data_IF_373260805218
#
_entry.id   IF_373260805218
#
_cell.length_a   1.000
_cell.length_b   1.000
_cell.length_c   1.000
_cell.angle_alpha   90.00
_cell.angle_beta   90.00
_cell.angle_gamma   90.00
#
_symmetry.space_group_name_H-M   'P 1'
#
loop_
_entity.id
_entity.type
_entity.pdbx_description
1 polymer ?
#
# COMPACT_ATOMS: atom_id res chain seq x y z
N UNK A 1 -6.25 -60.44 7.84
CA UNK A 1 -5.06 -59.33 8.25
C UNK A 1 -5.30 -58.07 7.02
N UNK A 2 -6.93 -58.21 6.66
CA UNK A 2 -7.00 -57.00 5.77
C UNK A 2 -7.57 -55.86 6.93
N UNK A 3 -7.95 -56.09 7.76
CA UNK A 3 -8.17 -54.98 8.83
C UNK A 3 -7.55 -53.74 9.37
N UNK A 4 -6.14 -54.19 9.29
CA UNK A 4 -4.91 -53.12 10.02
C UNK A 4 -4.48 -52.74 8.88
N UNK A 5 -4.93 -53.41 7.84
CA UNK A 5 -3.89 -52.24 6.87
C UNK A 5 -4.66 -50.95 6.53
N UNK A 6 -6.35 -51.12 6.78
CA UNK A 6 -7.12 -49.86 6.58
C UNK A 6 -6.87 -49.11 7.40
N UNK A 7 -6.51 -49.61 8.76
CA UNK A 7 -6.26 -48.60 9.87
C UNK A 7 -4.79 -47.35 9.91
N UNK A 8 -3.75 -48.21 9.31
CA UNK A 8 -2.78 -47.92 8.84
C UNK A 8 -2.85 -46.61 7.90
N UNK A 9 -3.55 -46.92 7.23
CA UNK A 9 -3.60 -45.58 6.30
C UNK A 9 -5.06 -44.83 6.31
N UNK A 10 -5.31 -44.83 6.99
CA UNK A 10 -6.60 -43.38 7.72
C UNK A 10 -5.34 -42.44 8.72
N UNK A 11 -4.55 -43.41 9.89
CA UNK A 11 -4.13 -42.55 10.15
C UNK A 11 -2.65 -41.66 9.64
N UNK A 12 -2.07 -42.52 8.62
CA UNK A 12 -1.28 -41.59 7.94
C UNK A 12 -1.50 -40.40 7.24
N UNK A 13 -3.04 -40.51 6.83
CA UNK A 13 -3.67 -39.00 6.16
C UNK A 13 -4.24 -38.29 6.84
N UNK A 14 -4.17 -38.35 8.07
CA UNK A 14 -4.34 -37.55 8.92
C UNK A 14 -3.07 -36.74 9.70
N UNK A 15 -1.90 -36.92 9.64
CA UNK A 15 -0.87 -36.17 9.46
C UNK A 15 -0.25 -35.38 7.97
N UNK A 16 -0.90 -35.60 7.29
CA UNK A 16 -0.83 -34.66 5.68
C UNK A 16 -1.18 -33.22 5.87
N UNK A 17 -1.90 -32.92 6.97
CA UNK A 17 -2.56 -31.74 6.83
C UNK A 17 -2.58 -30.56 7.82
N UNK A 18 -1.07 -30.80 8.42
CA UNK A 18 -0.70 -29.46 8.99
C UNK A 18 0.72 -29.00 8.95
N UNK A 19 1.02 -28.60 8.08
CA UNK A 19 2.20 -27.25 7.57
C UNK A 19 1.43 -26.52 8.29
N UNK A 20 1.52 -26.49 9.61
CA UNK A 20 1.78 -25.03 10.89
C UNK A 20 2.69 -24.30 10.03
N UNK A 21 2.24 -23.11 9.09
CA UNK A 21 2.64 -22.00 8.71
C UNK A 21 4.39 -22.24 9.56
N UNK A 22 5.60 -21.95 9.46
CA UNK A 22 6.02 -21.38 9.60
C UNK A 22 5.96 -20.32 10.67
N UNK A 23 6.27 -20.67 12.31
CA UNK A 23 6.25 -19.23 13.05
C UNK A 23 6.92 -18.09 12.48
N UNK A 24 6.20 -17.32 11.85
CA UNK A 24 6.31 -15.90 11.38
C UNK A 24 7.15 -15.31 12.15
N UNK A 25 8.36 -15.20 13.51
CA UNK A 25 8.34 -14.52 14.30
C UNK A 25 8.93 -12.82 13.45
N UNK A 26 8.13 -11.87 14.30
CA UNK A 26 8.62 -10.84 13.90
C UNK A 26 10.32 -10.06 13.17
N UNK A 27 11.12 -10.99 14.14
CA UNK A 27 12.57 -10.78 12.87
C UNK A 27 12.60 -10.65 11.84
N UNK A 28 11.93 -11.78 10.99
CA UNK A 28 12.05 -12.75 9.89
C UNK A 28 10.80 -11.81 8.68
N UNK A 29 9.74 -10.61 9.89
CA UNK A 29 8.93 -10.49 9.26
C UNK A 29 9.18 -9.07 8.46
N UNK A 30 9.91 -8.12 9.37
CA UNK A 30 10.45 -7.02 9.83
C UNK A 30 11.95 -6.80 9.05
N UNK A 31 12.74 -7.75 8.39
CA UNK A 31 13.90 -7.98 7.98
C UNK A 31 14.19 -6.91 6.34
N UNK A 32 14.82 -6.04 6.28
CA UNK A 32 14.55 -5.59 5.20
C UNK A 32 15.18 -6.69 4.47
N UNK A 33 15.58 -6.57 3.08
CA UNK A 33 15.32 -7.13 2.04
C UNK A 33 16.35 -6.57 0.99
N UNK A 34 17.73 -6.83 0.14
CA UNK A 34 18.04 -5.92 -0.57
C UNK A 34 17.33 -5.91 -2.25
N UNK A 35 17.28 -4.78 -2.39
CA UNK A 35 16.59 -4.46 -3.79
C UNK A 35 17.57 -4.62 -4.98
N UNK A 36 17.66 -6.04 -5.79
CA UNK A 36 18.33 -6.02 -6.83
C UNK A 36 18.37 -4.97 -7.96
N UNK A 37 18.75 -3.91 -8.06
CA UNK A 37 18.66 -3.11 -9.10
C UNK A 37 17.11 -2.77 -9.07
N UNK A 38 17.04 -1.53 -9.91
CA UNK A 38 15.85 -1.18 -10.18
C UNK A 38 14.58 -1.94 -11.34
N UNK A 39 15.62 -2.86 -11.86
CA UNK A 39 14.69 -3.62 -12.86
C UNK A 39 13.65 -4.29 -11.80
N UNK A 40 13.95 -4.78 -10.28
CA UNK A 40 12.93 -5.50 -9.97
C UNK A 40 11.76 -4.86 -9.15
N UNK A 41 11.75 -3.70 -9.25
CA UNK A 41 11.02 -2.51 -9.00
C UNK A 41 10.00 -2.36 -10.27
N UNK A 42 10.43 -2.80 -11.27
CA UNK A 42 9.85 -2.05 -12.61
C UNK A 42 8.18 -2.92 -13.00
N UNK A 43 7.49 -2.17 -13.85
CA UNK A 43 6.04 -2.65 -14.36
C UNK A 43 5.09 -2.10 -13.56
N UNK A 44 3.94 -3.08 -13.63
CA UNK A 44 2.35 -2.50 -13.01
C UNK A 44 2.43 -3.02 -11.73
N UNK A 45 1.90 -2.85 -10.65
CA UNK A 45 1.30 -3.46 -9.09
C UNK A 45 0.06 -2.68 -9.22
N UNK A 46 -0.32 -3.71 -8.60
CA UNK A 46 -1.46 -3.48 -7.81
C UNK A 46 -1.36 -3.13 -6.11
N UNK A 47 -1.89 -2.00 -5.80
CA UNK A 47 -1.75 -1.77 -4.58
C UNK A 47 -2.81 -2.41 -3.45
N UNK A 48 -2.60 -3.47 -2.69
CA UNK A 48 -3.42 -4.24 -2.16
C UNK A 48 -4.32 -3.90 -0.67
N UNK A 49 -3.51 -2.96 -0.08
CA UNK A 49 -3.40 -2.91 1.50
C UNK A 49 -2.28 -1.66 1.98
N UNK A 50 -2.36 -1.18 2.85
CA UNK A 50 -1.36 -0.02 3.45
C UNK A 50 -2.10 0.04 5.02
N UNK A 51 -1.43 0.36 5.88
CA UNK A 51 -0.85 0.69 7.10
C UNK A 51 -0.26 2.19 7.71
N UNK A 52 -0.48 2.87 8.28
CA UNK A 52 -0.20 4.30 8.85
C UNK A 52 0.09 4.72 10.05
N UNK A 53 0.83 5.75 10.18
CA UNK A 53 0.52 5.89 11.94
C UNK A 53 -0.04 7.16 12.13
N UNK A 54 -0.23 7.73 10.56
CA UNK A 54 -1.17 8.67 10.84
C UNK A 54 -2.91 8.76 11.27
N UNK A 55 -2.95 8.91 12.56
CA UNK A 55 -4.17 8.79 12.91
C UNK A 55 -5.49 8.75 12.20
N UNK A 56 -5.78 9.73 11.30
CA UNK A 56 -7.07 9.64 10.80
C UNK A 56 -6.81 9.64 9.41
N UNK A 57 -5.86 9.01 8.92
CA UNK A 57 -5.48 8.42 7.52
C UNK A 57 -6.43 7.16 6.89
N UNK A 58 -6.92 6.32 8.17
CA UNK A 58 -7.36 5.31 7.99
C UNK A 58 -8.92 5.34 7.55
N UNK A 59 -9.60 6.81 8.43
CA UNK A 59 -10.89 7.21 7.92
C UNK A 59 -10.91 7.54 6.46
N UNK A 60 -9.77 8.61 5.92
CA UNK A 60 -10.37 8.62 4.03
C UNK A 60 -9.75 7.39 3.62
N UNK A 61 -8.83 6.15 4.11
CA UNK A 61 -8.65 5.32 3.03
C UNK A 61 -10.08 4.35 2.81
N UNK A 62 -10.45 4.22 4.01
CA UNK A 62 -11.81 3.22 3.83
C UNK A 62 -13.02 4.02 3.48
N UNK A 63 -12.72 5.45 3.44
CA UNK A 63 -14.47 6.05 2.69
C UNK A 63 -13.92 6.39 1.47
N UNK A 64 -12.79 6.88 0.78
CA UNK A 64 -12.34 7.39 -0.65
C UNK A 64 -11.61 6.38 -1.34
N UNK A 65 -10.75 5.60 -1.15
CA UNK A 65 -9.77 4.79 -1.81
C UNK A 65 -10.52 3.41 -2.20
N UNK A 66 -11.09 3.04 -3.73
CA UNK A 66 -11.83 1.82 -4.11
C UNK A 66 -10.57 1.33 -3.91
N UNK A 67 -9.74 1.64 -5.29
CA UNK A 67 -8.43 0.57 -5.96
C UNK A 67 -7.56 1.51 -6.32
N UNK A 68 -6.48 0.86 -6.12
CA UNK A 68 -5.20 1.70 -6.59
C UNK A 68 -4.11 0.56 -7.31
N UNK A 69 -3.73 1.04 -8.27
CA UNK A 69 -2.64 0.41 -8.76
C UNK A 69 -1.29 1.98 -8.72
N UNK A 70 0.17 1.02 -9.44
CA UNK A 70 1.23 1.64 -9.40
C UNK A 70 1.85 1.14 -10.44
N UNK A 71 2.42 1.91 -11.48
CA UNK A 71 3.35 1.65 -12.65
C UNK A 71 4.78 2.14 -12.48
N UNK A 72 5.51 1.56 -12.08
CA UNK A 72 7.29 1.92 -12.07
C UNK A 72 8.17 1.76 -12.95
N UNK A 73 8.52 2.56 -13.45
CA UNK A 73 9.77 2.81 -14.82
C UNK A 73 10.89 2.99 -14.40
N UNK A 74 12.03 2.77 -15.54
CA UNK A 74 13.05 3.45 -15.21
C UNK A 74 13.47 5.12 -15.70
N UNK A 75 13.78 5.41 -15.20
CA UNK A 75 14.59 7.00 -15.55
C UNK A 75 15.61 7.07 -16.22
N UNK A 76 15.97 8.04 -16.75
CA UNK A 76 17.18 8.22 -17.84
C UNK A 76 18.41 7.78 -16.64
N UNK A 77 18.75 8.46 -15.36
CA UNK A 77 19.51 8.30 -14.12
C UNK A 77 19.44 6.79 -14.03
N UNK A 78 20.72 5.98 -13.83
CA UNK A 78 20.44 4.52 -13.66
C UNK A 78 19.85 4.04 -12.25
N UNK A 79 20.21 4.71 -11.46
CA UNK A 79 19.63 4.99 -9.90
C UNK A 79 18.21 5.43 -9.94
N UNK A 80 17.55 5.86 -10.66
CA UNK A 80 16.22 6.40 -10.87
C UNK A 80 15.38 6.02 -11.33
N UNK A 81 13.74 6.01 -10.73
CA UNK A 81 12.99 5.50 -11.21
C UNK A 81 11.86 7.08 -11.47
N UNK A 82 10.45 6.46 -12.05
CA UNK A 82 9.35 6.84 -12.02
C UNK A 82 8.36 6.36 -11.68
N UNK A 83 7.59 6.83 -11.05
CA UNK A 83 6.20 6.36 -10.53
C UNK A 83 5.31 7.12 -10.67
N UNK A 84 4.39 6.07 -11.43
CA UNK A 84 2.97 6.80 -11.68
C UNK A 84 1.84 5.43 -10.79
N UNK A 85 0.99 6.31 -10.18
CA UNK A 85 -0.04 5.96 -9.02
C UNK A 85 -1.35 6.28 -9.58
N UNK A 86 -2.10 5.38 -9.96
CA UNK A 86 -3.25 5.84 -10.03
C UNK A 86 -4.36 4.80 -8.92
N UNK A 87 -5.18 6.18 -8.25
CA UNK A 87 -6.24 5.49 -7.39
C UNK A 87 -7.57 5.97 -7.74
N UNK A 88 -8.84 5.44 -7.69
CA UNK A 88 -9.73 5.36 -7.83
C UNK A 88 -10.68 5.14 -6.30
N UNK A 89 -11.58 6.68 -6.55
CA UNK A 89 -12.75 7.32 -5.44
C UNK A 89 -13.70 7.81 -6.19
N UNK A 90 -14.85 6.75 -5.38
CA UNK A 90 -16.16 6.95 -5.74
C UNK A 90 -16.44 7.18 -7.83
N UNK A 91 -15.97 5.90 -8.16
CA UNK A 91 -15.83 5.74 -9.87
C UNK A 91 -14.89 6.76 -10.36
N UNK A 92 -14.29 7.41 -9.95
CA UNK A 92 -13.09 8.40 -10.94
C UNK A 92 -12.31 7.74 -10.61
N UNK A 93 -10.77 8.23 -11.49
CA UNK A 93 -9.81 7.71 -11.59
C UNK A 93 -8.76 9.03 -10.51
N UNK A 94 -8.08 9.20 -10.19
CA UNK A 94 -7.44 10.66 -9.87
C UNK A 94 -5.51 9.78 -9.87
N UNK A 95 -4.84 10.24 -10.63
CA UNK A 95 -2.85 9.57 -10.90
C UNK A 95 -2.79 10.88 -10.80
N UNK A 96 -1.17 10.67 -10.36
CA UNK A 96 0.07 10.97 -9.57
C UNK A 96 1.21 10.75 -9.89
N UNK A 97 1.85 11.26 -10.51
CA UNK A 97 3.73 11.05 -10.63
C UNK A 97 4.39 11.77 -9.94
N UNK A 98 5.73 11.00 -9.58
CA UNK A 98 6.68 11.65 -9.13
C UNK A 98 8.01 10.32 -9.50
N UNK A 99 9.50 10.82 -8.92
CA UNK A 99 10.26 10.32 -9.30
C UNK A 99 11.51 9.96 -7.74
N UNK A 100 11.73 9.15 -7.91
CA UNK A 100 12.37 8.06 -6.99
C UNK A 100 13.83 7.96 -7.27
N UNK A 101 14.60 7.98 -6.13
CA UNK A 101 16.20 7.65 -5.91
C UNK A 101 16.54 6.67 -5.27
N UNK A 102 16.98 5.40 -5.67
CA UNK A 102 17.56 4.47 -4.99
C UNK A 102 18.88 4.66 -5.20
N UNK A 103 19.30 4.52 -3.51
CA UNK A 103 20.61 4.65 -3.24
C UNK A 103 21.13 3.70 -1.83
N UNK A 104 21.91 3.19 -1.70
CA UNK A 104 22.10 2.46 -0.65
C UNK A 104 21.10 1.47 -0.15
N UNK A 105 20.33 0.57 -0.77
CA UNK A 105 18.68 -0.40 -0.76
C UNK A 105 17.66 0.38 -0.31
N UNK A 106 17.45 1.71 -0.77
CA UNK A 106 16.73 2.85 0.43
C UNK A 106 16.18 3.54 -0.94
N UNK A 107 14.76 3.47 -1.35
CA UNK A 107 14.16 4.51 -2.73
C UNK A 107 13.72 5.80 -2.08
N UNK A 108 13.88 6.89 -2.50
CA UNK A 108 13.96 8.25 -1.53
C UNK A 108 13.49 9.16 -2.44
N UNK A 109 12.89 10.36 -1.82
CA UNK A 109 12.19 11.23 -2.64
C UNK A 109 12.25 12.38 -1.20
N UNK A 110 12.61 13.76 -1.93
CA UNK A 110 12.86 14.98 -0.99
C UNK A 110 11.92 15.73 -1.52
N UNK A 111 11.23 15.90 -2.78
CA UNK A 111 9.88 16.99 -3.23
C UNK A 111 8.91 16.14 -3.36
N UNK A 112 7.63 16.53 -2.64
CA UNK A 112 7.09 17.85 -2.11
C UNK A 112 7.35 17.48 -0.72
N UNK A 113 7.73 16.03 -0.27
CA UNK A 113 8.06 15.63 0.94
C UNK A 113 9.08 14.91 0.83
N UNK A 114 9.67 15.07 2.23
CA UNK A 114 10.95 14.04 2.47
C UNK A 114 10.11 12.42 3.26
N UNK A 115 10.68 11.35 1.63
CA UNK A 115 10.28 10.00 1.91
C UNK A 115 11.41 8.96 1.57
N UNK A 116 11.21 8.15 2.37
CA UNK A 116 12.06 7.18 2.56
C UNK A 116 11.45 5.57 2.51
N UNK A 117 12.08 4.38 1.60
CA UNK A 117 11.06 3.69 1.45
C UNK A 117 12.19 2.14 1.19
N UNK A 118 11.80 0.96 2.19
CA UNK A 118 12.87 0.38 1.94
C UNK A 118 11.35 -1.30 1.47
N UNK A 119 11.93 -2.39 1.09
CA UNK A 119 11.35 -3.49 0.94
C UNK A 119 11.73 -4.53 2.60
N UNK A 120 10.54 -5.04 2.79
CA UNK A 120 10.56 -6.20 3.57
C UNK A 120 10.34 -7.51 3.32
N UNK A 121 11.04 -8.62 3.74
CA UNK A 121 10.60 -9.76 3.68
C UNK A 121 8.91 -10.26 3.63
N UNK A 122 9.04 -11.01 2.47
CA UNK A 122 7.78 -11.36 2.44
C UNK A 122 7.96 -13.23 1.43
N UNK A 123 6.70 -14.24 2.32
CA UNK A 123 6.88 -15.38 1.28
C UNK A 123 5.73 -14.91 0.21
N UNK A 124 5.23 -14.17 -0.16
CA UNK A 124 4.77 -14.00 -1.65
C UNK A 124 5.23 -13.28 -2.71
N UNK A 125 6.03 -14.50 -3.64
CA UNK A 125 6.34 -14.31 -4.09
C UNK A 125 6.94 -12.99 -5.14
N UNK A 126 5.66 -12.82 -6.11
CA UNK A 126 4.78 -11.73 -6.51
C UNK A 126 4.32 -10.42 -6.14
N UNK A 127 4.45 -9.91 -4.90
CA UNK A 127 4.34 -9.25 -3.92
C UNK A 127 5.80 -8.22 -3.69
N UNK A 128 5.34 -6.76 -3.25
CA UNK A 128 6.16 -6.20 -2.00
C UNK A 128 5.72 -5.78 -1.12
N UNK A 129 6.22 -5.86 -0.54
CA UNK A 129 6.16 -5.50 1.13
C UNK A 129 7.00 -4.28 1.21
N UNK A 130 6.57 -3.05 1.62
CA UNK A 130 6.75 -1.44 1.21
C UNK A 130 6.96 -1.32 2.30
N UNK A 131 7.97 -0.52 3.22
CA UNK A 131 8.25 0.22 4.72
C UNK A 131 8.47 1.26 4.37
N UNK A 132 7.63 2.50 4.32
CA UNK A 132 8.18 3.73 4.59
C UNK A 132 8.14 4.81 5.55
N UNK A 133 8.95 5.74 5.67
CA UNK A 133 9.40 7.42 6.61
C UNK A 133 8.91 8.08 6.05
N UNK A 134 8.30 8.82 5.80
CA UNK A 134 8.03 10.38 5.61
C UNK A 134 7.66 11.30 6.54
N UNK A 135 8.31 12.25 5.80
CA UNK A 135 7.69 14.06 7.25
C UNK A 135 7.15 14.84 6.07
N UNK A 136 5.64 14.82 7.10
CA UNK A 136 4.76 15.96 6.76
C UNK A 136 4.50 17.13 7.92
N UNK A 137 5.28 18.69 7.48
CA UNK A 137 4.94 19.48 7.92
C UNK A 137 6.19 19.30 9.45
N UNK A 138 6.15 18.87 10.69
CA UNK A 138 6.80 18.63 11.28
C UNK A 138 6.93 17.46 11.84
N UNK A 139 5.81 16.47 11.92
CA UNK A 139 5.95 15.36 11.89
C UNK A 139 6.15 14.10 10.76
N UNK A 140 7.34 13.47 11.67
CA UNK A 140 7.07 12.08 10.71
C UNK A 140 6.58 10.67 11.04
N UNK A 141 5.99 10.23 10.22
CA UNK A 141 5.25 9.41 9.99
C UNK A 141 5.86 7.42 9.49
N UNK A 142 5.60 6.65 9.42
CA UNK A 142 5.81 5.46 9.03
C UNK A 142 4.33 4.71 8.63
N UNK A 143 4.46 4.66 6.89
CA UNK A 143 3.75 3.61 6.65
C UNK A 143 4.01 1.91 6.17
N UNK A 144 3.41 1.32 5.98
CA UNK A 144 3.47 -0.12 5.21
C UNK A 144 2.28 -0.10 4.27
N UNK A 145 3.19 -0.62 3.31
CA UNK A 145 2.17 -1.02 1.75
C UNK A 145 2.71 -2.25 1.21
N UNK A 146 1.23 -2.81 0.68
CA UNK A 146 1.23 -4.32 0.23
C UNK A 146 0.98 -3.90 -1.54
N UNK A 147 1.89 -4.52 -2.28
CA UNK A 147 1.62 -4.41 -3.73
C UNK A 147 1.53 -5.45 -4.17
N UNK A 148 1.02 -6.14 -5.40
CA UNK A 148 0.87 -7.78 -5.77
C UNK A 148 1.03 -7.14 -7.20
N UNK A 149 1.65 -8.07 -8.41
CA UNK A 149 1.03 -8.50 -9.76
C UNK A 149 -0.15 -8.95 -9.85
N UNK A 150 -0.31 -9.67 -8.66
CA UNK A 150 -2.29 -9.84 -9.16
C UNK A 150 -3.07 -8.64 -8.31
N UNK A 151 -4.16 -9.04 -9.11
CA UNK A 151 -5.45 -7.79 -8.32
C UNK A 151 -5.76 -8.74 -7.20
N UNK A 152 -5.87 -10.09 -6.73
CA UNK A 152 -5.66 -10.28 -5.13
C UNK A 152 -5.17 -11.41 -5.28
N UNK A 153 -4.80 -11.80 -3.53
CA UNK A 153 -3.69 -12.33 -2.71
C UNK A 153 -4.47 -13.56 -2.26
N UNK A 154 -3.84 -14.43 -1.90
CA UNK A 154 -4.73 -15.36 -0.78
C UNK A 154 -4.45 -15.22 0.54
N UNK A 155 -5.64 -15.65 1.36
CA UNK A 155 -6.40 -15.14 2.52
C UNK A 155 -4.29 -15.46 3.58
N UNK A 156 -3.68 -15.72 3.39
CA UNK A 156 -2.40 -16.46 4.01
C UNK A 156 -1.64 -15.26 3.62
N UNK A 157 -1.50 -14.71 2.61
CA UNK A 157 -0.98 -13.67 2.35
C UNK A 157 -0.89 -12.20 2.53
N UNK A 158 -2.57 -12.25 2.91
CA UNK A 158 -3.30 -11.36 4.03
C UNK A 158 -2.62 -11.32 5.03
N UNK A 159 -2.70 -12.12 5.34
CA UNK A 159 -2.33 -12.31 7.44
C UNK A 159 -0.93 -12.30 7.15
N UNK A 160 -0.14 -12.87 6.59
CA UNK A 160 1.36 -12.32 7.40
C UNK A 160 1.49 -10.82 6.54
N UNK A 161 1.17 -10.11 5.74
CA UNK A 161 0.98 -8.27 5.70
C UNK A 161 0.36 -8.25 7.11
N UNK A 162 -0.73 -8.59 7.68
CA UNK A 162 -1.05 -8.16 9.19
C UNK A 162 -0.55 -8.24 9.98
N UNK A 163 0.53 -9.19 9.99
CA UNK A 163 1.28 -9.55 11.06
C UNK A 163 2.35 -8.85 10.88
N UNK A 164 3.16 -8.11 9.82
CA UNK A 164 4.25 -7.71 9.42
C UNK A 164 4.17 -6.01 10.08
N UNK A 165 2.59 -5.29 9.75
CA UNK A 165 1.90 -4.24 10.75
C UNK A 165 2.20 -4.34 12.45
N UNK A 166 1.77 -5.11 12.79
CA UNK A 166 1.44 -5.94 13.95
C UNK A 166 3.03 -5.68 14.64
N UNK A 167 3.65 -6.09 14.23
CA UNK A 167 5.50 -6.06 14.12
C UNK A 167 6.27 -5.01 14.17
N UNK A 168 5.77 -4.37 13.45
CA UNK A 168 5.93 -2.70 13.36
C UNK A 168 4.97 -1.77 14.46
N UNK A 169 4.56 -2.21 14.98
CA UNK A 169 3.48 -1.49 15.71
C UNK A 169 2.83 -0.77 15.10
N UNK A 170 2.55 -0.80 13.88
CA UNK A 170 1.53 0.06 13.03
C UNK A 170 0.13 -0.48 13.21
N UNK A 171 -0.67 0.77 12.72
CA UNK A 171 -2.16 0.19 12.96
C UNK A 171 -2.68 -0.58 12.50
N UNK A 172 -3.88 -1.73 12.32
CA UNK A 172 -4.98 -2.84 11.51
C UNK A 172 -4.18 -2.26 10.01
N UNK A 173 -3.83 -2.85 8.98
CA UNK A 173 -3.85 -2.24 7.49
C UNK A 173 -5.81 -2.47 7.40
N UNK A 174 -5.74 -1.28 6.21
CA UNK A 174 -6.81 -0.86 5.13
C UNK A 174 -6.56 -1.70 4.01
N UNK A 175 -7.39 -3.49 3.52
CA UNK A 175 -7.18 -3.53 2.50
C UNK A 175 -8.24 -2.96 1.25
N UNK A 176 -7.77 -2.39 0.01
CA UNK A 176 -8.75 -2.01 -0.82
C UNK A 176 -9.40 -3.10 -1.46
N UNK A 177 -10.79 -2.51 -2.09
CA UNK A 177 -11.95 -3.56 -2.70
C UNK A 177 -11.13 -3.45 -4.11
N UNK A 178 -10.68 -4.82 -4.15
CA UNK A 178 -9.88 -5.40 -5.57
C UNK A 178 -11.50 -6.17 -6.46
N UNK A 179 -12.45 -5.63 -6.24
CA UNK A 179 -13.76 -5.87 -7.10
C UNK A 179 -14.12 -4.58 -7.23
N UNK A 180 -13.92 -3.65 -7.06
CA UNK A 180 -14.87 -2.63 -7.84
C UNK A 180 -13.66 -1.93 -8.79
N UNK A 181 -13.07 -2.89 -9.31
CA UNK A 181 -11.82 -2.85 -10.43
C UNK A 181 -10.82 -1.61 -10.59
N UNK A 182 -9.94 -1.64 -11.57
CA UNK A 182 -8.91 -0.81 -11.39
C UNK A 182 -9.10 0.21 -12.84
N UNK A 183 -8.39 1.39 -12.48
CA UNK A 183 -8.48 2.18 -13.29
C UNK A 183 -7.68 2.00 -14.51
N UNK A 184 -8.23 2.35 -15.87
CA UNK A 184 -7.65 2.13 -17.22
C UNK A 184 -6.21 2.76 -17.16
N UNK A 185 -5.19 2.24 -18.07
CA UNK A 185 -4.00 2.59 -17.85
C UNK A 185 -3.80 4.53 -18.82
N UNK A 186 -2.93 5.39 -18.64
CA UNK A 186 -2.93 6.69 -19.43
C UNK A 186 -2.97 6.33 -20.87
N UNK A 187 -2.87 5.49 -21.49
CA UNK A 187 -2.84 5.53 -22.70
C UNK A 187 -4.15 5.36 -23.55
N UNK A 188 -5.44 5.54 -22.52
CA UNK A 188 -6.51 5.22 -22.71
C UNK A 188 -7.58 6.07 -21.99
N UNK A 189 -7.43 6.69 -20.99
CA UNK A 189 -7.79 8.13 -20.79
C UNK A 189 -7.65 9.61 -20.72
N UNK A 190 -8.02 10.41 -21.39
CA UNK A 190 -8.04 11.60 -21.75
C UNK A 190 -9.04 12.20 -20.43
N UNK A 191 -9.46 11.57 -19.90
CA UNK A 191 -10.44 12.68 -18.14
C UNK A 191 -9.57 12.47 -17.66
N UNK A 192 -8.07 11.78 -16.93
CA UNK A 192 -7.67 11.79 -15.77
C UNK A 192 -6.54 13.11 -15.70
N UNK A 193 -7.07 13.98 -14.40
CA UNK A 193 -6.20 14.77 -14.34
C UNK A 193 -4.89 14.30 -13.51
N UNK A 194 -3.54 14.25 -14.01
CA UNK A 194 -2.48 13.78 -13.64
C UNK A 194 -1.97 15.62 -12.80
N UNK A 195 -1.59 15.22 -11.39
CA UNK A 195 -0.79 15.82 -10.37
C UNK A 195 0.96 15.15 -10.76
N UNK A 196 1.66 16.02 -10.91
CA UNK A 196 3.31 15.50 -11.33
C UNK A 196 3.76 16.57 -9.37
N UNK A 197 3.81 15.84 -8.58
CA UNK A 197 4.16 15.98 -7.29
C UNK A 197 5.78 16.31 -7.26
N UNK A 198 6.58 16.47 -8.59
CA UNK A 198 7.61 16.95 -8.48
C UNK A 198 7.52 18.71 -8.79
N UNK A 199 6.32 18.80 -9.19
CA UNK A 199 6.06 20.45 -9.73
C UNK A 199 5.33 20.81 -8.61
N UNK A 200 5.20 20.09 -7.28
CA UNK A 200 4.07 20.84 -6.35
C UNK A 200 5.20 21.55 -5.71
N UNK A 201 4.68 23.07 -5.37
CA UNK A 201 5.26 23.51 -4.26
C UNK A 201 4.35 23.47 -2.80
N UNK A 202 5.31 22.86 -1.91
CA UNK A 202 4.17 22.96 -1.02
C UNK A 202 5.12 24.28 0.60
N UNK A 203 4.34 24.77 0.87
CA UNK A 203 4.42 25.79 1.86
C UNK A 203 4.39 25.22 3.38
N UNK A 204 5.05 25.58 3.87
CA UNK A 204 5.03 24.99 5.70
C UNK A 204 3.96 25.56 6.09
N UNK A 205 3.38 26.77 6.17
CA UNK A 205 1.54 26.90 6.50
C UNK A 205 0.81 25.30 6.53
N UNK A 206 0.95 25.60 4.81
CA UNK A 206 -0.69 24.69 4.19
C UNK A 206 -0.06 23.59 4.62
N UNK A 207 1.67 22.64 5.15
CA UNK A 207 2.05 21.27 5.20
C UNK A 207 1.29 21.13 6.84
N UNK A 208 1.57 22.19 7.50
CA UNK A 208 1.02 22.24 8.82
C UNK A 208 -0.54 21.80 9.00
N UNK A 209 -1.37 22.96 8.32
CA UNK A 209 -2.55 22.78 7.69
C UNK A 209 -3.16 21.14 7.77
N UNK A 210 -2.20 20.43 6.45
CA UNK A 210 -2.51 19.52 6.51
C UNK A 210 -2.21 18.18 7.76
N UNK A 211 -1.28 18.29 8.00
CA UNK A 211 -0.60 17.54 9.19
C UNK A 211 -1.54 17.66 10.17
N UNK A 212 -2.17 18.72 10.32
CA UNK A 212 -3.21 18.81 12.02
C UNK A 212 -4.75 18.18 11.51
N UNK A 213 -4.83 18.28 10.17
CA UNK A 213 -6.32 17.64 10.41
C UNK A 213 -6.05 16.46 9.80
N UNK A 214 -4.78 15.73 9.33
CA UNK A 214 -4.79 14.63 9.36
C UNK A 214 -4.57 13.38 10.62
N UNK A 215 -3.59 14.28 11.09
CA UNK A 215 -3.68 14.23 12.50
C UNK A 215 -4.73 13.92 13.78
N UNK A 216 -5.64 14.02 13.39
CA UNK A 216 -7.07 13.94 14.01
C UNK A 216 -8.32 13.37 13.34
N UNK A 217 -8.38 12.06 13.83
CA UNK A 217 -9.62 11.00 13.32
C UNK A 217 -10.86 11.74 13.76
N UNK A 218 -11.18 12.76 14.87
CA UNK A 218 -12.38 13.19 14.80
C UNK A 218 -12.58 14.05 13.86
N UNK A 219 -12.04 15.09 13.56
CA UNK A 219 -11.81 15.80 12.29
C UNK A 219 -11.94 15.13 10.85
N UNK A 220 -11.14 14.03 10.82
CA UNK A 220 -11.17 13.34 8.93
C UNK A 220 -12.45 12.78 9.45
N UNK A 221 -13.37 11.89 10.17
CA UNK A 221 -14.85 11.91 10.46
C UNK A 221 -15.64 13.09 9.86
N UNK A 222 -15.00 14.45 10.81
CA UNK A 222 -16.58 15.49 10.33
C UNK A 222 -16.43 16.00 9.08
N UNK A 223 -15.03 15.58 8.26
CA UNK A 223 -14.80 16.51 6.93
C UNK A 223 -15.32 15.17 6.04
N UNK A 224 -15.30 13.73 6.25
CA UNK A 224 -15.63 12.32 5.65
C UNK A 224 -17.36 12.81 5.21
N UNK A 225 -17.87 13.16 6.76
CA UNK A 225 -19.75 13.38 6.81
C UNK A 225 -19.82 14.34 6.08
N UNK A 226 -19.51 16.02 6.48
CA UNK A 226 -19.83 17.37 5.98
C UNK A 226 -19.37 17.02 4.09
N UNK A 227 -18.70 15.74 3.91
CA UNK A 227 -18.72 15.59 1.99
C UNK A 227 -19.18 14.96 1.41
N UNK A 228 -19.91 13.57 2.06
CA UNK A 228 -20.80 12.80 1.75
C UNK A 228 -22.42 14.01 2.28
N UNK A 229 -22.87 14.64 2.93
CA UNK A 229 -23.99 15.44 3.24
C UNK A 229 -24.22 16.04 1.94
N UNK A 230 -22.86 16.64 1.28
CA UNK A 230 -23.18 17.90 0.21
C UNK A 230 -23.31 16.96 -0.56
N UNK A 231 -22.85 15.87 -0.90
CA UNK A 231 -23.28 15.00 -2.12
C UNK A 231 -24.98 14.35 -2.24
N UNK A 232 -24.96 14.30 -0.67
CA UNK A 232 -26.67 14.46 -0.50
C UNK A 232 -27.67 15.29 -0.98
N UNK A 233 -27.44 16.41 -0.76
CA UNK A 233 -28.14 17.31 -0.75
C UNK A 233 -27.81 17.90 -2.35
N UNK A 234 -26.70 17.56 -3.29
CA UNK A 234 -27.05 17.41 -4.77
C UNK A 234 -27.85 16.74 -5.35
N UNK A 235 -27.98 15.49 -4.94
CA UNK A 235 -29.18 14.50 -5.63
C UNK A 235 -30.55 15.41 -5.69
N UNK A 236 -30.85 16.29 -4.87
CA UNK A 236 -32.57 16.30 -4.50
C UNK A 236 -33.06 17.85 -5.37
N UNK A 237 -31.78 18.42 -5.58
CA UNK A 237 -32.02 19.47 -6.86
C UNK A 237 -31.99 18.82 -8.41
#
# INVERSE_FOLDING_TARGET
MMGFILIAAAVLSLLSGGWSAPVTNCDNLTQIIEIQGREQLLGKWTQLAESTDITGSQVLTKAFSETSWVKITAANESNTINVFQVQKTFGRCFSLRSTMTLENNTLSMVRPMTLSEVLLNTGCPDCLVISSKYTLGQSTYRGLQFLSRRNKVTAAEMEEFKKQAECLNLPTPVFLDSDKGLCPDESTSQQTKTIDLTSVTTDENFSKVIEKILGSEDVMKEMVDVFFSSMTGLTEN
#
